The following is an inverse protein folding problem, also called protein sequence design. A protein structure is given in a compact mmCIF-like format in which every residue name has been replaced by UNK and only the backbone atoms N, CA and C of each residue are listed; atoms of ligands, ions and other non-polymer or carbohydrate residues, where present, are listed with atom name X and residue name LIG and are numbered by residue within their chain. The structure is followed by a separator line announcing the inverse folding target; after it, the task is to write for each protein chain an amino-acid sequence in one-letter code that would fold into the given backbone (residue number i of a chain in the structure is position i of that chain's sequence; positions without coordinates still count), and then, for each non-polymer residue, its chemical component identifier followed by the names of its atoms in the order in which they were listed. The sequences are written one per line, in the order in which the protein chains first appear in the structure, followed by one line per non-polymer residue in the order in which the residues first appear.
data_IF_860770479266
#
_entry.id   IF_860770479266
#
_cell.length_a   1.000
_cell.length_b   1.000
_cell.length_c   1.000
_cell.angle_alpha   90.00
_cell.angle_beta   90.00
_cell.angle_gamma   90.00
#
_symmetry.space_group_name_H-M   'P 1'
#
loop_
_entity.id
_entity.type
_entity.pdbx_description
1 polymer ?
#
# COMPACT_ATOMS: atom_id res chain seq x y z
N UNK A 1 -4.10 20.51 -24.52
CA UNK A 1 -3.69 21.98 -24.96
C UNK A 1 -2.51 22.51 -25.81
N UNK A 2 -2.06 22.26 -26.95
CA UNK A 2 -0.91 22.73 -27.48
C UNK A 2 -0.63 23.87 -27.10
N UNK A 3 0.51 24.45 -27.00
CA UNK A 3 0.64 25.71 -26.74
C UNK A 3 1.99 25.97 -27.63
N UNK A 4 1.96 26.97 -28.64
CA UNK A 4 3.15 27.28 -29.44
C UNK A 4 4.22 28.77 -29.01
N UNK A 5 5.67 28.32 -28.67
CA UNK A 5 5.98 29.19 -28.77
C UNK A 5 7.42 29.26 -29.75
N UNK A 6 7.52 30.39 -29.84
CA UNK A 6 8.73 30.45 -30.87
C UNK A 6 8.61 29.59 -32.44
N UNK A 7 7.47 29.29 -32.98
CA UNK A 7 7.32 28.01 -34.11
C UNK A 7 8.10 26.43 -33.06
N UNK A 8 8.10 26.22 -32.29
CA UNK A 8 8.00 24.96 -31.45
C UNK A 8 6.65 24.13 -30.91
N UNK A 9 6.04 23.35 -31.67
CA UNK A 9 4.76 22.97 -31.07
C UNK A 9 4.97 21.92 -30.14
N UNK A 10 4.80 22.70 -29.00
CA UNK A 10 4.92 21.92 -27.52
C UNK A 10 3.29 20.84 -27.34
N UNK A 11 3.24 20.17 -28.29
CA UNK A 11 2.19 19.16 -27.42
C UNK A 11 3.21 18.10 -26.43
N UNK A 12 1.82 18.08 -25.25
CA UNK A 12 2.08 17.43 -24.28
C UNK A 12 1.77 15.97 -24.07
N UNK A 13 2.92 15.38 -24.71
CA UNK A 13 2.67 13.84 -24.82
C UNK A 13 1.86 13.47 -23.79
N UNK A 14 0.60 12.81 -23.51
CA UNK A 14 -0.21 12.36 -22.56
C UNK A 14 0.88 11.21 -22.54
N UNK A 15 1.19 11.00 -21.07
CA UNK A 15 2.29 9.94 -20.47
C UNK A 15 1.44 8.96 -20.54
N UNK A 16 1.26 8.07 -21.66
CA UNK A 16 0.57 6.94 -21.25
C UNK A 16 1.21 6.10 -20.10
N UNK A 17 0.58 6.12 -19.10
CA UNK A 17 0.57 5.35 -17.80
C UNK A 17 1.68 3.83 -18.36
N UNK A 18 3.18 4.02 -18.00
CA UNK A 18 3.76 2.81 -18.39
C UNK A 18 3.29 1.56 -18.02
N UNK A 19 2.28 1.56 -17.31
CA UNK A 19 1.28 0.13 -17.00
C UNK A 19 0.01 0.00 -17.04
N UNK A 20 -0.28 1.13 -17.85
CA UNK A 20 -1.81 0.68 -18.42
C UNK A 20 -2.01 -0.61 -19.08
N UNK A 21 -2.57 -1.79 -18.50
CA UNK A 21 -3.29 -2.76 -18.32
C UNK A 21 -3.93 -2.58 -19.77
N UNK A 22 -3.47 -3.31 -21.00
CA UNK A 22 -4.51 -3.63 -22.54
C UNK A 22 -5.56 -4.40 -21.98
N UNK A 23 -6.56 -3.54 -22.68
CA UNK A 23 -8.26 -4.11 -22.34
C UNK A 23 -7.87 -5.19 -23.21
N UNK A 24 -8.32 -6.50 -22.38
CA UNK A 24 -8.09 -8.21 -22.56
C UNK A 24 -9.49 -8.98 -22.33
N UNK A 25 -9.74 -9.73 -22.69
CA UNK A 25 -11.35 -10.53 -22.24
C UNK A 25 -11.02 -11.34 -21.35
N UNK A 26 -9.52 -11.49 -21.14
CA UNK A 26 -9.61 -12.51 -19.76
C UNK A 26 -9.30 -11.46 -18.73
N UNK A 27 -9.33 -11.48 -17.45
CA UNK A 27 -9.16 -10.76 -16.18
C UNK A 27 -7.58 -11.45 -15.70
N UNK A 28 -6.64 -10.21 -15.63
CA UNK A 28 -5.37 -10.51 -15.26
C UNK A 28 -5.45 -10.79 -13.93
N UNK A 29 -4.45 -11.71 -13.91
CA UNK A 29 -4.14 -12.91 -12.35
C UNK A 29 -3.67 -11.49 -11.51
N UNK A 30 -4.59 -11.64 -10.50
CA UNK A 30 -3.59 -10.41 -9.11
C UNK A 30 -2.47 -10.91 -8.90
N UNK A 31 -1.54 -10.38 -8.44
CA UNK A 31 0.11 -9.91 -8.29
C UNK A 31 0.41 -9.28 -6.73
N UNK A 32 -0.52 -8.48 -6.31
CA UNK A 32 -0.40 -7.79 -5.00
C UNK A 32 -1.28 -7.85 -4.17
N UNK A 33 -2.02 -9.20 -3.86
CA UNK A 33 -2.78 -9.52 -2.91
C UNK A 33 -4.33 -8.64 -3.61
N UNK A 34 -4.34 -7.34 -4.33
CA UNK A 34 -5.87 -6.77 -4.79
C UNK A 34 -6.89 -8.21 -4.73
N UNK A 35 -7.91 -7.38 -4.20
CA UNK A 35 -9.09 -8.46 -4.40
C UNK A 35 -9.74 -7.98 -5.53
N UNK A 36 -10.54 -8.89 -6.57
CA UNK A 36 -11.03 -8.13 -8.05
C UNK A 36 -12.35 -8.57 -7.28
N UNK A 37 -12.98 -7.19 -7.93
CA UNK A 37 -14.58 -7.06 -7.66
C UNK A 37 -15.14 -6.41 -9.36
N UNK A 38 -16.33 -6.97 -9.64
CA UNK A 38 -17.05 -6.46 -10.48
C UNK A 38 -17.41 -5.18 -10.27
N UNK A 39 -17.23 -4.17 -11.53
CA UNK A 39 -18.02 -3.04 -11.74
C UNK A 39 -18.97 -2.83 -12.15
N UNK A 40 -20.01 -2.52 -11.59
CA UNK A 40 -21.54 -2.19 -12.25
C UNK A 40 -22.25 -2.76 -11.54
N UNK A 41 -23.15 -2.69 -10.27
CA UNK A 41 -24.11 -2.88 -9.47
C UNK A 41 -23.64 -2.63 -8.19
N UNK A 42 -24.28 -2.13 -7.26
CA UNK A 42 -24.18 -1.92 -5.85
C UNK A 42 -24.33 -3.39 -4.81
N UNK A 43 -24.90 -4.23 -5.54
CA UNK A 43 -25.39 -5.41 -4.69
C UNK A 43 -24.86 -6.61 -5.02
N UNK A 44 -24.25 -7.02 -6.10
CA UNK A 44 -23.55 -7.93 -6.53
C UNK A 44 -22.16 -8.21 -5.95
N UNK A 45 -21.32 -7.25 -5.94
CA UNK A 45 -19.73 -6.80 -5.77
C UNK A 45 -19.45 -6.94 -4.02
N UNK A 46 -20.75 -6.95 -3.20
CA UNK A 46 -20.49 -6.32 -1.73
C UNK A 46 -20.16 -8.09 -0.97
N UNK A 47 -21.18 -9.00 -1.89
CA UNK A 47 -21.46 -10.43 -1.18
C UNK A 47 -20.01 -11.48 -1.21
N UNK A 48 -19.01 -11.01 -2.44
CA UNK A 48 -17.90 -12.09 -2.63
C UNK A 48 -16.53 -10.99 -1.50
N UNK A 49 -17.10 -9.66 -0.66
CA UNK A 49 -16.00 -9.22 -0.40
C UNK A 49 -15.63 -9.63 1.27
N UNK A 50 -17.08 -9.71 1.41
CA UNK A 50 -17.05 -9.98 3.09
C UNK A 50 -16.15 -11.03 3.58
N UNK A 51 -16.19 -12.47 3.29
CA UNK A 51 -15.69 -13.29 3.82
C UNK A 51 -13.65 -12.61 3.68
N UNK A 52 -13.68 -12.36 2.45
CA UNK A 52 -11.94 -12.17 2.16
C UNK A 52 -11.64 -10.69 2.93
N UNK A 53 -12.27 -10.02 3.17
CA UNK A 53 -12.05 -9.38 4.30
C UNK A 53 -11.99 -9.59 5.65
N UNK A 54 -12.89 -10.34 5.86
CA UNK A 54 -12.85 -10.89 7.56
C UNK A 54 -11.61 -11.52 7.55
N UNK A 55 -11.22 -12.53 7.12
CA UNK A 55 -10.49 -13.39 7.27
C UNK A 55 -8.69 -12.96 6.87
N UNK A 56 -8.76 -11.49 6.28
CA UNK A 56 -7.75 -10.57 6.17
C UNK A 56 -7.20 -9.64 7.44
N UNK A 57 -8.79 -9.11 7.58
CA UNK A 57 -8.30 -8.17 9.10
C UNK A 57 -8.46 -9.14 10.15
N UNK A 58 -8.88 -10.18 10.54
CA UNK A 58 -8.41 -11.91 11.09
C UNK A 58 -6.85 -11.82 11.64
N UNK A 59 -6.37 -12.14 10.63
CA UNK A 59 -4.88 -11.97 10.32
C UNK A 59 -4.28 -10.88 10.98
N UNK A 60 -4.42 -9.80 10.73
CA UNK A 60 -3.62 -8.96 11.00
C UNK A 60 -4.05 -8.70 12.31
N UNK A 61 -5.18 -8.97 13.30
CA UNK A 61 -5.53 -8.91 14.71
C UNK A 61 -4.59 -10.07 15.22
N UNK A 62 -4.01 -11.33 14.38
CA UNK A 62 -3.39 -12.22 15.20
C UNK A 62 -1.78 -11.66 15.20
N UNK A 63 -2.09 -10.80 14.08
CA UNK A 63 0.00 -10.93 13.89
C UNK A 63 -0.12 -9.65 15.08
N UNK A 64 -0.74 -8.83 15.06
CA UNK A 64 -0.80 -8.04 16.49
C UNK A 64 -0.77 -8.58 17.92
N UNK A 65 -1.56 -9.43 17.63
CA UNK A 65 -1.69 -10.36 19.51
C UNK A 65 0.12 -10.80 18.81
N UNK A 66 0.00 -11.86 18.28
CA UNK A 66 1.42 -12.13 18.96
C UNK A 66 2.55 -11.45 18.80
N UNK A 67 2.94 -10.36 18.03
CA UNK A 67 3.92 -9.70 18.51
C UNK A 67 3.84 -8.71 19.74
N UNK A 68 2.79 -8.98 20.86
CA UNK A 68 2.78 -8.79 21.96
C UNK A 68 3.09 -9.67 23.02
N UNK A 69 3.30 -11.20 22.21
CA UNK A 69 3.87 -11.97 23.03
C UNK A 69 5.46 -12.24 23.49
N UNK A 70 6.24 -12.18 24.64
CA UNK A 70 7.78 -11.82 25.32
C UNK A 70 8.79 -12.32 24.08
N UNK A 71 8.21 -13.57 23.54
CA UNK A 71 9.38 -14.16 22.93
C UNK A 71 9.71 -13.63 21.24
N UNK A 72 8.18 -13.23 20.74
CA UNK A 72 8.22 -12.50 19.46
C UNK A 72 8.68 -11.21 19.64
N UNK A 73 8.01 -10.26 20.79
CA UNK A 73 8.56 -8.64 20.97
C UNK A 73 10.06 -8.29 20.88
N UNK A 74 10.48 -9.84 21.79
CA UNK A 74 12.54 -9.68 21.56
C UNK A 74 12.82 -9.87 20.20
N UNK A 75 12.30 -10.75 19.31
CA UNK A 75 12.92 -10.97 18.04
C UNK A 75 12.37 -9.51 17.46
N UNK A 76 11.35 -9.50 17.63
CA UNK A 76 11.38 -8.03 16.19
C UNK A 76 12.18 -7.01 16.81
N UNK A 77 12.05 -6.38 18.01
CA UNK A 77 12.53 -5.72 18.50
C UNK A 77 14.22 -5.36 17.87
N UNK A 78 14.49 -6.98 18.45
CA UNK A 78 16.05 -6.60 17.50
C UNK A 78 16.02 -6.60 15.61
N UNK A 79 15.40 -7.14 15.41
CA UNK A 79 15.44 -6.89 13.92
C UNK A 79 14.68 -5.30 13.74
N UNK A 80 14.70 -4.79 14.24
CA UNK A 80 13.81 -3.66 13.70
C UNK A 80 15.18 -2.59 14.35
N UNK A 81 15.57 -3.15 15.48
CA UNK A 81 16.91 -1.90 16.03
C UNK A 81 18.06 -2.69 15.06
N UNK A 82 18.09 -3.73 14.52
CA UNK A 82 19.37 -3.60 13.25
C UNK A 82 18.68 -3.01 11.82
N UNK A 83 17.71 -3.13 11.58
CA UNK A 83 17.27 -2.79 10.36
C UNK A 83 17.14 -1.07 9.94
N UNK A 84 16.40 -0.25 11.18
CA UNK A 84 16.60 1.24 11.96
C UNK A 84 17.87 1.44 13.05
N UNK A 85 19.18 2.01 12.16
CA UNK A 85 20.04 2.49 12.77
C UNK A 85 20.18 3.45 11.87
N UNK A 86 20.54 4.15 13.36
CA UNK A 86 20.87 5.74 12.91
C UNK A 86 22.52 5.81 13.95
N UNK A 87 23.85 6.43 12.74
CA UNK A 87 24.91 7.01 13.52
C UNK A 87 24.81 8.26 14.22
N UNK A 88 25.70 8.47 14.96
CA UNK A 88 25.71 9.59 16.02
C UNK A 88 25.54 11.29 14.50
N UNK A 89 25.59 11.11 13.74
CA UNK A 89 25.33 12.25 12.40
C UNK A 89 24.48 11.62 11.17
N UNK A 90 24.16 10.14 10.76
CA UNK A 90 23.49 9.61 9.95
C UNK A 90 22.25 9.32 10.45
N UNK A 91 21.52 9.34 8.67
CA UNK A 91 19.73 9.32 9.01
C UNK A 91 19.75 7.90 8.95
N UNK A 92 18.80 7.35 9.52
CA UNK A 92 18.04 5.61 9.27
C UNK A 92 18.46 5.58 8.04
N UNK A 93 17.98 6.24 7.19
CA UNK A 93 17.51 5.74 5.54
C UNK A 93 18.62 7.02 5.09
N UNK A 94 19.04 6.46 3.44
CA UNK A 94 19.34 6.85 2.36
C UNK A 94 19.26 6.88 1.13
N UNK A 95 19.23 7.39 0.21
CA UNK A 95 18.85 7.50 -1.34
C UNK A 95 19.84 7.55 -1.81
N UNK A 96 19.99 6.17 -2.98
CA UNK A 96 21.25 5.84 -3.12
C UNK A 96 21.09 6.22 -4.51
N UNK A 97 21.95 6.94 -5.34
CA UNK A 97 21.82 7.56 -6.73
C UNK A 97 23.15 7.42 -7.61
N UNK A 98 24.37 6.76 -6.95
CA UNK A 98 25.35 6.85 -7.87
C UNK A 98 25.36 6.19 -8.84
N UNK A 99 24.76 4.57 -9.09
CA UNK A 99 24.37 4.07 -10.19
C UNK A 99 23.36 4.49 -11.35
N UNK A 100 23.05 5.63 -10.76
CA UNK A 100 21.57 5.86 -12.01
C UNK A 100 22.55 6.84 -13.01
N UNK A 101 21.81 6.57 -14.24
CA UNK A 101 22.56 7.68 -15.29
C UNK A 101 21.88 9.30 -15.27
N UNK A 102 21.86 9.58 -14.10
CA UNK A 102 21.40 10.82 -13.96
C UNK A 102 21.83 11.90 -13.99
N UNK A 103 21.88 13.45 -13.93
CA UNK A 103 22.98 14.50 -13.89
C UNK A 103 22.70 14.97 -12.43
N UNK A 104 23.55 15.74 -11.92
CA UNK A 104 24.25 15.69 -10.45
C UNK A 104 22.54 17.30 -9.83
N UNK A 105 22.04 17.77 -11.09
CA UNK A 105 20.97 18.42 -11.24
C UNK A 105 20.18 17.70 -10.45
N UNK A 106 19.39 16.02 -11.46
CA UNK A 106 18.37 16.06 -11.01
C UNK A 106 18.44 15.40 -9.86
N UNK A 107 19.85 14.64 -9.91
CA UNK A 107 20.10 13.27 -8.32
C UNK A 107 19.94 14.51 -6.94
N UNK A 108 19.87 15.78 -6.97
CA UNK A 108 20.14 17.01 -6.06
C UNK A 108 18.32 17.11 -5.54
N UNK A 109 17.46 17.39 -6.75
CA UNK A 109 16.44 17.63 -6.64
C UNK A 109 15.54 15.99 -5.99
N UNK A 110 16.10 15.05 -6.34
CA UNK A 110 15.40 13.85 -5.93
C UNK A 110 15.72 13.76 -4.42
N UNK A 111 17.06 13.76 -3.84
CA UNK A 111 17.40 14.29 -2.73
C UNK A 111 16.87 15.03 -1.67
N UNK A 112 16.45 16.54 -2.16
CA UNK A 112 15.45 17.23 -1.30
C UNK A 112 14.83 16.66 -1.26
N UNK A 113 13.59 16.11 -2.36
CA UNK A 113 12.39 15.75 -2.16
C UNK A 113 12.17 14.76 -1.42
N UNK A 114 13.32 13.72 -1.39
CA UNK A 114 13.03 12.62 -0.22
C UNK A 114 13.59 12.97 0.90
N UNK A 115 14.08 14.21 1.30
CA UNK A 115 14.01 15.11 2.50
C UNK A 115 13.35 15.22 2.99
N UNK A 116 12.18 15.80 2.09
CA UNK A 116 10.91 16.32 2.18
C UNK A 116 9.66 15.25 2.53
N UNK A 117 9.63 14.23 2.04
CA UNK A 117 8.84 13.00 2.53
C UNK A 117 9.69 12.74 3.86
N UNK A 118 10.73 12.34 4.34
CA UNK A 118 10.95 11.77 5.46
C UNK A 118 10.47 12.78 6.50
N UNK A 119 10.74 14.28 6.38
CA UNK A 119 10.07 15.07 7.28
C UNK A 119 8.86 14.83 7.42
N UNK A 120 8.05 15.04 6.28
CA UNK A 120 6.66 14.40 6.95
C UNK A 120 5.81 13.46 6.93
N UNK A 121 6.49 12.23 7.10
CA UNK A 121 6.96 11.05 7.93
C UNK A 121 7.16 11.19 9.56
N UNK A 122 8.13 12.19 9.96
CA UNK A 122 8.75 12.17 10.74
C UNK A 122 9.72 11.17 11.11
N UNK A 123 10.45 10.65 10.18
CA UNK A 123 11.09 9.47 10.05
C UNK A 123 12.19 9.14 10.77
N UNK A 124 12.78 10.34 11.55
CA UNK A 124 13.61 10.17 12.60
C UNK A 124 13.27 10.14 13.80
N UNK A 125 12.14 10.38 14.28
CA UNK A 125 11.59 10.03 15.44
C UNK A 125 10.78 8.87 15.38
N UNK A 126 9.93 8.73 14.81
CA UNK A 126 8.60 6.99 14.12
C UNK A 126 9.42 6.05 13.25
N UNK A 127 10.91 6.44 12.81
CA UNK A 127 10.86 5.39 11.66
C UNK A 127 11.41 3.86 12.52
N UNK A 128 11.30 3.94 13.22
CA UNK A 128 11.45 2.55 14.53
C UNK A 128 9.97 1.97 14.40
N UNK A 129 8.71 2.80 14.87
CA UNK A 129 7.45 2.10 15.27
C UNK A 129 7.02 2.25 13.85
N UNK A 130 7.31 2.87 13.08
CA UNK A 130 6.53 2.91 10.99
C UNK A 130 7.22 1.16 10.76
N UNK A 131 8.41 1.31 11.12
CA UNK A 131 9.46 -0.27 10.31
C UNK A 131 8.69 -1.32 10.83
N UNK A 132 8.50 -1.68 12.67
CA UNK A 132 7.79 -2.34 12.91
C UNK A 132 6.53 -2.75 12.77
N UNK A 133 5.87 -1.72 12.56
CA UNK A 133 4.28 -1.83 12.33
C UNK A 133 3.85 -2.61 10.57
N UNK A 134 5.22 -2.49 9.55
CA UNK A 134 5.45 -2.65 8.59
C UNK A 134 5.61 -4.15 8.88
N UNK A 135 6.48 -4.60 9.51
CA UNK A 135 7.27 -5.97 9.66
C UNK A 135 6.16 -6.80 10.47
N UNK A 136 5.35 -6.21 11.04
CA UNK A 136 4.11 -6.93 12.13
C UNK A 136 3.03 -7.45 10.90
N UNK A 137 2.37 -5.88 10.11
CA UNK A 137 1.24 -6.14 9.48
C UNK A 137 1.19 -6.76 8.60
N UNK A 138 2.38 -6.27 7.29
CA UNK A 138 3.33 -6.86 6.24
C UNK A 138 2.64 -5.91 5.36
N UNK A 139 1.74 -4.30 5.79
CA UNK A 139 1.14 -3.70 5.09
C UNK A 139 1.19 -2.49 5.77
N UNK A 140 1.62 -1.26 5.24
CA UNK A 140 1.33 0.50 5.77
C UNK A 140 0.46 1.32 4.44
N UNK A 141 -0.27 1.73 4.87
CA UNK A 141 -1.43 2.61 4.18
C UNK A 141 -0.95 4.62 4.91
N UNK A 142 -0.92 5.25 3.86
CA UNK A 142 -0.86 6.81 3.75
C UNK A 142 -1.94 7.42 3.26
N UNK A 143 -2.54 8.32 3.84
CA UNK A 143 -3.83 9.46 3.05
C UNK A 143 -2.32 10.99 2.54
N UNK A 144 -2.49 10.56 1.67
CA UNK A 144 -2.01 11.76 0.83
C UNK A 144 -2.37 12.59 0.83
N UNK A 145 -2.11 14.05 1.51
CA UNK A 145 -2.99 15.14 1.56
C UNK A 145 -2.27 16.58 1.18
N UNK A 146 -2.83 16.67 -0.08
CA UNK A 146 -3.12 17.99 -0.81
C UNK A 146 -3.26 19.29 -0.72
N UNK A 147 -3.06 20.51 -0.70
CA UNK A 147 -4.00 21.47 0.16
C UNK A 147 -4.70 21.62 -1.35
N UNK A 148 -5.73 21.95 -1.63
CA UNK A 148 -6.98 22.12 -2.54
C UNK A 148 -6.96 23.41 -2.98
N UNK A 149 -6.09 24.54 -2.25
CA UNK A 149 -6.59 26.12 -2.85
C UNK A 149 -5.40 26.44 -3.37
N UNK A 150 -4.19 25.35 -3.25
CA UNK A 150 -2.76 25.95 -3.54
C UNK A 150 -2.00 24.00 -4.14
N UNK A 151 -2.66 23.71 -5.15
CA UNK A 151 -1.72 22.19 -5.03
C UNK A 151 -0.55 22.03 -5.55
N UNK A 152 0.35 23.59 -5.84
CA UNK A 152 1.56 23.69 -6.22
C UNK A 152 2.26 23.17 -4.68
N UNK A 153 1.82 23.77 -4.10
CA UNK A 153 3.04 23.63 -2.41
C UNK A 153 2.88 21.66 -2.49
N UNK A 154 2.27 20.78 -3.37
CA UNK A 154 2.80 19.37 -3.40
C UNK A 154 2.22 18.69 -1.97
N UNK A 155 2.79 17.94 -1.39
CA UNK A 155 2.19 16.67 -0.79
C UNK A 155 2.44 17.74 0.75
N UNK A 156 1.68 18.40 1.72
CA UNK A 156 1.40 18.67 2.87
C UNK A 156 1.08 18.25 4.11
N UNK A 157 0.70 16.47 4.01
CA UNK A 157 0.63 16.06 4.72
C UNK A 157 0.52 14.44 4.62
N UNK A 158 1.36 12.99 5.39
CA UNK A 158 0.82 11.96 4.95
C UNK A 158 0.75 11.30 6.35
N UNK A 159 -0.93 11.37 6.25
CA UNK A 159 -2.07 10.52 7.51
C UNK A 159 -1.38 9.15 7.24
N UNK A 160 -1.20 8.90 8.89
CA UNK A 160 -0.92 7.10 8.19
C UNK A 160 -2.57 6.21 9.18
N UNK A 161 -3.21 5.41 7.99
CA UNK A 161 -4.23 4.65 7.91
C UNK A 161 -3.65 2.89 9.09
N UNK A 162 -5.03 2.68 9.51
CA UNK A 162 -5.14 1.54 10.23
C UNK A 162 -5.49 0.78 8.82
N UNK A 163 -4.30 -0.44 8.73
CA UNK A 163 -4.86 -1.53 8.23
C UNK A 163 -5.90 -2.52 8.16
N UNK A 164 -6.43 -2.19 8.90
CA UNK A 164 -8.02 -2.61 9.23
C UNK A 164 -8.98 -2.32 8.98
N UNK A 165 -8.86 -0.67 8.24
CA UNK A 165 -10.18 0.13 7.94
C UNK A 165 -9.78 0.68 6.54
N UNK A 166 -8.82 -0.26 6.06
CA UNK A 166 -8.49 0.19 4.25
C UNK A 166 -7.84 -0.98 3.69
N UNK A 167 -8.07 -1.53 2.78
CA UNK A 167 -8.42 -2.31 1.41
C UNK A 167 -7.82 -2.22 0.08
N UNK A 168 -7.32 -2.90 -0.66
CA UNK A 168 -6.88 -2.02 -1.98
C UNK A 168 -7.58 -3.28 -2.75
N UNK A 169 -8.43 -3.05 -3.69
CA UNK A 169 -9.59 -3.51 -4.74
C UNK A 169 -9.09 -2.89 -6.10
N UNK A 170 -9.50 -3.85 -6.44
CA UNK A 170 -9.65 -4.09 -8.40
C UNK A 170 -10.59 -4.37 -8.85
N UNK A 171 -11.48 -3.35 -9.16
CA UNK A 171 -12.18 -2.61 -9.85
C UNK A 171 -12.67 -3.41 -11.29
N UNK A 172 -12.94 -4.28 -11.80
CA UNK A 172 -13.04 -5.05 -13.16
C UNK A 172 -14.47 -4.75 -13.51
N UNK A 173 -14.52 -3.44 -14.78
CA UNK A 173 -15.29 -3.05 -15.34
C UNK A 173 -15.44 -3.45 -16.97
N UNK A 174 -16.59 -3.89 -17.59
CA UNK A 174 -16.81 -5.02 -18.32
C UNK A 174 -17.26 -3.81 -19.69
N UNK A 175 -16.42 -3.53 -20.49
CA UNK A 175 -17.21 -2.25 -21.23
C UNK A 175 -17.61 -3.15 -22.53
N UNK A 176 -18.65 -3.37 -23.40
CA UNK A 176 -19.00 -4.21 -24.42
C UNK A 176 -19.04 -3.06 -25.63
N UNK A 177 -18.08 -3.26 -26.39
CA UNK A 177 -18.38 -2.60 -27.95
C UNK A 177 -18.03 -3.26 -29.12
N UNK A 178 -19.04 -3.48 -29.62
CA UNK A 178 -19.36 -4.04 -30.78
C UNK A 178 -18.85 -5.83 -31.31
N UNK A 179 -19.57 -6.80 -30.85
CA UNK A 179 -19.55 -7.95 -30.63
C UNK A 179 -17.71 -8.45 -29.77
N UNK A 180 -17.07 -7.56 -29.21
CA UNK A 180 -16.22 -7.80 -28.44
C UNK A 180 -16.06 -7.30 -26.84
N UNK A 181 -15.89 -7.99 -25.75
CA UNK A 181 -16.04 -7.82 -24.52
C UNK A 181 -14.65 -7.41 -23.83
N UNK A 182 -14.16 -6.40 -23.80
CA UNK A 182 -12.97 -5.72 -23.14
C UNK A 182 -13.00 -5.18 -21.81
N UNK A 183 -12.66 -5.36 -21.35
CA UNK A 183 -12.08 -5.85 -19.45
C UNK A 183 -10.86 -4.81 -18.98
N UNK A 184 -11.58 -3.57 -18.05
CA UNK A 184 -10.89 -2.82 -17.79
C UNK A 184 -10.71 -2.81 -16.00
N UNK A 185 -9.54 -3.10 -15.23
CA UNK A 185 -9.17 -2.90 -14.16
C UNK A 185 -8.84 -1.85 -13.90
N UNK A 186 -9.53 -0.94 -12.59
CA UNK A 186 -8.95 0.15 -11.73
C UNK A 186 -9.27 -0.02 -10.46
N UNK A 187 -7.53 0.18 -10.41
CA UNK A 187 -7.04 -0.04 -8.95
C UNK A 187 -8.03 1.25 -8.13
N UNK A 188 -8.28 0.85 -7.43
CA UNK A 188 -9.02 2.08 -6.01
C UNK A 188 -8.98 1.59 -4.64
N UNK A 189 -8.83 1.95 -3.69
CA UNK A 189 -8.66 1.62 -2.05
C UNK A 189 -10.56 1.75 -1.80
N UNK A 190 -10.64 1.00 -0.89
CA UNK A 190 -11.61 0.92 -0.11
C UNK A 190 -11.87 1.46 1.49
N UNK A 191 -11.87 1.98 2.44
CA UNK A 191 -11.72 2.81 3.51
C UNK A 191 -12.70 2.83 4.37
N UNK A 192 -13.41 2.38 5.44
CA UNK A 192 -14.52 2.13 6.24
C UNK A 192 -14.04 2.72 8.01
N UNK A 193 -14.20 3.58 8.17
CA UNK A 193 -13.93 4.50 9.64
C UNK A 193 -14.22 3.29 10.73
N UNK A 194 -15.23 2.45 10.64
CA UNK A 194 -15.90 1.59 11.74
C UNK A 194 -15.04 0.37 11.49
N UNK A 195 -14.15 0.34 10.82
CA UNK A 195 -13.33 -1.13 10.78
C UNK A 195 -14.31 -1.83 8.96
N UNK A 196 -13.50 -2.65 8.65
CA UNK A 196 -13.48 -3.53 7.45
C UNK A 196 -14.60 -4.73 7.49
N UNK A 197 -14.61 -5.12 9.19
CA UNK A 197 -15.23 -6.28 9.85
C UNK A 197 -16.91 -5.41 9.65
N UNK A 198 -17.06 -4.63 9.99
CA UNK A 198 -18.17 -3.94 9.98
C UNK A 198 -18.97 -3.24 8.60
N UNK A 199 -20.23 -4.46 8.53
CA UNK A 199 -21.09 -4.73 7.37
C UNK A 199 -22.12 -3.33 7.31
N UNK A 200 -22.59 -2.65 8.34
CA UNK A 200 -23.62 -1.38 8.81
C UNK A 200 -23.35 -0.31 7.68
N UNK A 201 -22.02 -0.19 7.47
CA UNK A 201 -21.54 0.80 6.64
C UNK A 201 -20.53 0.96 5.52
N UNK A 202 -21.22 1.39 4.60
CA UNK A 202 -20.59 1.50 2.99
C UNK A 202 -19.30 1.97 3.24
N UNK A 203 -18.47 1.31 2.72
CA UNK A 203 -16.88 2.15 2.48
C UNK A 203 -17.18 2.97 1.54
N UNK A 204 -16.01 3.94 2.06
CA UNK A 204 -15.74 5.45 0.94
C UNK A 204 -14.65 4.74 0.42
N UNK A 205 -14.81 4.61 -1.54
CA UNK A 205 -13.87 4.62 -2.33
C UNK A 205 -13.09 5.77 -2.59
N UNK A 206 -11.61 5.41 -2.35
CA UNK A 206 -10.84 6.22 -2.52
C UNK A 206 -9.79 6.13 -3.70
N UNK A 207 -9.30 7.03 -4.66
CA UNK A 207 -8.60 6.91 -5.67
C UNK A 207 -6.91 6.27 -5.40
N UNK A 208 -6.68 5.39 -6.42
CA UNK A 208 -5.00 4.88 -5.97
C UNK A 208 -4.25 6.21 -5.99
N UNK A 209 -4.50 7.32 -6.39
CA UNK A 209 -3.42 8.34 -6.61
C UNK A 209 -3.53 9.19 -5.03
N UNK A 210 -4.84 9.34 -4.45
CA UNK A 210 -4.78 9.33 -3.12
C UNK A 210 -3.81 8.71 -1.45
N UNK A 211 -3.56 7.47 -2.22
CA UNK A 211 -2.86 6.69 -1.21
C UNK A 211 -1.62 5.96 -1.78
N UNK A 212 -0.74 6.34 -0.62
CA UNK A 212 1.39 5.64 -0.49
C UNK A 212 0.98 4.65 0.08
N UNK A 213 0.80 2.90 -1.00
CA UNK A 213 0.61 1.55 -0.17
C UNK A 213 1.90 0.64 -0.24
N UNK A 214 2.37 0.70 0.81
CA UNK A 214 3.76 -0.38 1.17
C UNK A 214 3.37 -1.91 2.00
N UNK A 215 3.68 -3.09 0.77
CA UNK A 215 3.60 -4.01 1.36
C UNK A 215 5.21 -4.75 1.82
N UNK A 216 4.70 -6.46 2.47
CA UNK A 216 5.52 -7.03 2.61
C UNK A 216 6.11 -7.61 1.69
N UNK A 217 5.47 -7.64 0.40
CA UNK A 217 5.36 -8.54 -0.87
C UNK A 217 5.20 -10.12 -0.81
N UNK A 218 4.80 -10.73 0.76
CA UNK A 218 4.73 -12.07 1.02
C UNK A 218 2.79 -12.08 0.70
N UNK A 219 2.88 -12.68 -0.37
CA UNK A 219 1.79 -13.48 -0.49
C UNK A 219 0.97 -14.69 -0.52
N UNK A 220 -0.01 -14.90 -0.09
CA UNK A 220 -0.60 -16.38 0.07
C UNK A 220 -0.54 -16.71 -1.31
N UNK A 221 -1.22 -18.33 -1.17
CA UNK A 221 -0.62 -18.98 -2.48
C UNK A 221 -1.85 -18.59 -3.72
N UNK A 222 -2.64 -17.94 -3.26
CA UNK A 222 -3.84 -17.62 -3.86
C UNK A 222 -3.60 -16.28 -4.82
N UNK A 223 -2.76 -15.51 -3.92
CA UNK A 223 -2.34 -14.33 -4.17
C UNK A 223 -3.32 -13.50 -3.77
N UNK A 224 -4.37 -13.53 -3.16
CA UNK A 224 -5.16 -12.57 -3.15
C UNK A 224 -5.19 -12.14 -1.80
N UNK A 225 -4.01 -12.16 -0.84
CA UNK A 225 -3.49 -11.32 0.39
C UNK A 225 -2.21 -11.57 0.56
N UNK A 226 -2.12 -9.86 0.93
CA UNK A 226 -0.79 -9.82 1.83
C UNK A 226 -0.65 -10.71 2.63
N UNK A 227 0.26 -11.20 3.69
CA UNK A 227 0.92 -11.91 4.50
C UNK A 227 2.27 -11.06 5.18
N UNK A 228 2.12 -10.73 6.29
CA UNK A 228 3.05 -10.67 7.48
C UNK A 228 4.69 -11.88 7.50
N UNK A 229 5.37 -11.12 7.85
CA UNK A 229 6.70 -11.94 8.11
C UNK A 229 6.17 -12.90 9.27
N UNK A 230 5.28 -12.29 10.31
CA UNK A 230 4.90 -13.34 11.57
C UNK A 230 4.22 -14.73 11.10
N UNK A 231 3.51 -13.94 9.65
CA UNK A 231 2.92 -15.20 9.09
C UNK A 231 3.34 -16.90 9.16
N UNK A 232 4.80 -17.30 9.27
CA UNK A 232 5.12 -18.58 9.09
C UNK A 232 5.27 -19.26 10.50
N UNK A 233 5.35 -17.63 11.56
CA UNK A 233 5.66 -17.68 13.19
C UNK A 233 4.41 -17.93 13.73
N UNK A 234 2.84 -18.29 13.37
CA UNK A 234 1.82 -18.50 13.73
C UNK A 234 1.59 -20.30 14.46
N UNK A 235 1.81 -20.99 13.71
CA UNK A 235 2.34 -22.22 14.07
C UNK A 235 2.65 -22.72 14.99
N UNK A 236 3.95 -22.60 15.16
CA UNK A 236 5.29 -22.58 16.27
C UNK A 236 4.68 -22.08 17.27
N UNK A 237 4.09 -21.21 17.57
CA UNK A 237 3.79 -20.38 18.65
C UNK A 237 2.43 -21.18 18.90
N UNK A 238 1.75 -21.28 18.44
CA UNK A 238 0.27 -21.98 18.80
C UNK A 238 0.18 -23.24 19.41
N UNK A 239 1.50 -23.54 18.91
CA UNK A 239 2.03 -25.53 19.69
C UNK A 239 2.85 -24.92 20.79
N UNK A 240 3.62 -24.07 20.75
CA UNK A 240 4.59 -23.53 22.12
C UNK A 240 3.81 -23.34 23.02
N UNK A 241 2.00 -21.99 22.82
CA UNK A 241 1.16 -21.77 24.04
C UNK A 241 0.62 -23.04 24.50
N UNK A 242 0.28 -24.49 23.53
CA UNK A 242 -0.11 -25.45 24.10
C UNK A 242 0.54 -26.19 24.86
N UNK A 243 1.67 -26.22 24.66
CA UNK A 243 3.02 -26.91 25.57
C UNK A 243 2.61 -26.35 27.16
N UNK A 244 2.93 -24.47 26.86
CA UNK A 244 2.71 -24.20 28.47
C UNK A 244 1.76 -24.44 28.95
N UNK A 245 0.37 -24.55 28.18
CA UNK A 245 -0.85 -24.53 29.08
C UNK A 245 -1.08 -25.86 29.59
N UNK A 246 0.01 -26.78 29.67
CA UNK A 246 -0.31 -28.28 29.62
C UNK A 246 0.60 -28.24 30.74
#
# INVERSE_FOLDING_TARGET
MAFEIFGFKIERKSEEEPNARVPAFALPESDDGAMMIAGGGAYGSYLNMEGAYKNEVDLIFKYREMSSLSDCEVAIENIVNEAIVAGKNERPVNILLDNTGLTESIKSKIRTEFDVILDLLNFNNYGHEIFRRWYVEGRLYYHIMIDENDPSRGIVELRSLDATKIKKVNQVNKQKAQDTVKVKVDEIFTYNPAGLRNQHQQGILISKDSIAYCTSGLLDPKKKMVLSYLHKAIKPLNQLRMVEDA
#
